data_IF_271229182460
#
_entry.id   IF_271229182460
#
_cell.length_a   1.000
_cell.length_b   1.000
_cell.length_c   1.000
_cell.angle_alpha   90.00
_cell.angle_beta   90.00
_cell.angle_gamma   90.00
#
_symmetry.space_group_name_H-M   'P 1'
#
loop_
_entity.id
_entity.type
_entity.pdbx_description
1 polymer ?
#
# COMPACT_ATOMS: atom_id res chain seq x y z
N UNK A 1 -18.88 11.80 -0.77
CA UNK A 1 -18.18 11.14 -2.25
C UNK A 1 -17.62 9.67 -1.76
N UNK A 2 -17.99 8.95 -2.55
CA UNK A 2 -17.42 7.39 -2.24
C UNK A 2 -15.86 7.40 -1.67
N UNK A 3 -15.18 6.89 -1.40
CA UNK A 3 -14.00 6.34 -1.32
C UNK A 3 -13.25 5.09 -1.39
N UNK A 4 -11.97 4.94 -1.81
CA UNK A 4 -11.51 3.92 -1.86
C UNK A 4 -11.36 3.59 -0.43
N UNK A 5 -11.66 2.02 -0.33
CA UNK A 5 -11.23 1.45 0.81
C UNK A 5 -10.64 0.21 1.28
N UNK A 6 -9.77 -0.18 2.32
CA UNK A 6 -9.65 -1.60 1.89
C UNK A 6 -10.42 -2.52 2.95
N UNK A 7 -10.55 -3.80 2.44
CA UNK A 7 -11.12 -4.74 3.16
C UNK A 7 -10.01 -5.63 3.76
N UNK A 8 -10.24 -5.93 5.28
CA UNK A 8 -9.09 -6.18 5.88
C UNK A 8 -9.25 -7.98 6.05
N UNK A 9 -8.37 -9.05 6.15
CA UNK A 9 -8.91 -10.19 6.25
C UNK A 9 -9.63 -10.48 7.72
N UNK A 10 -9.56 -9.52 8.69
CA UNK A 10 -10.67 -9.67 10.02
C UNK A 10 -12.03 -9.87 9.53
N UNK A 11 -12.29 -9.30 8.48
CA UNK A 11 -13.82 -9.20 7.83
C UNK A 11 -14.46 -10.54 8.08
N UNK A 12 -13.42 -11.54 7.11
CA UNK A 12 -14.12 -13.13 6.59
C UNK A 12 -13.95 -13.84 7.69
N UNK A 13 -13.12 -13.54 8.90
CA UNK A 13 -12.69 -14.78 10.18
C UNK A 13 -13.85 -14.21 11.09
N UNK A 14 -14.82 -12.79 11.28
CA UNK A 14 -15.74 -12.51 11.82
C UNK A 14 -16.68 -13.08 12.11
N UNK A 15 -17.26 -13.92 13.02
CA UNK A 15 -18.18 -14.88 13.31
C UNK A 15 -19.27 -14.12 13.01
N UNK A 16 -19.68 -12.86 13.71
CA UNK A 16 -21.04 -11.56 13.33
C UNK A 16 -21.37 -11.26 11.83
N UNK A 17 -20.28 -11.39 11.00
CA UNK A 17 -20.23 -11.06 9.35
C UNK A 17 -19.88 -12.46 8.67
N UNK A 18 -19.90 -13.10 9.69
CA UNK A 18 -20.22 -15.08 9.08
C UNK A 18 -21.76 -15.47 9.02
N UNK A 19 -22.15 -14.78 9.82
CA UNK A 19 -24.04 -15.39 10.11
C UNK A 19 -24.49 -14.50 9.24
N UNK A 20 -24.28 -13.29 9.03
CA UNK A 20 -24.97 -12.65 7.43
C UNK A 20 -24.95 -13.28 6.24
N UNK A 21 -26.00 -13.07 5.73
CA UNK A 21 -26.18 -13.57 4.15
C UNK A 21 -25.31 -12.28 3.12
N UNK A 22 -24.74 -13.09 2.36
CA UNK A 22 -23.77 -12.75 1.39
C UNK A 22 -24.21 -11.51 1.39
N UNK A 23 -25.39 -10.70 0.59
CA UNK A 23 -26.18 -9.69 0.09
C UNK A 23 -25.77 -8.58 1.53
N UNK A 24 -26.23 -8.88 2.49
CA UNK A 24 -25.64 -8.25 3.83
C UNK A 24 -24.38 -7.75 3.77
N UNK A 25 -23.63 -9.31 3.88
CA UNK A 25 -21.97 -8.93 3.80
C UNK A 25 -21.74 -7.77 2.76
N UNK A 26 -21.86 -7.72 1.48
CA UNK A 26 -21.50 -6.83 0.12
C UNK A 26 -22.41 -5.85 0.47
N UNK A 27 -23.26 -5.16 0.96
CA UNK A 27 -23.99 -4.55 1.35
C UNK A 27 -23.06 -3.39 2.41
N UNK A 28 -22.68 -4.33 3.55
CA UNK A 28 -21.72 -3.86 4.38
C UNK A 28 -20.33 -3.56 3.88
N UNK A 29 -19.83 -3.68 3.05
CA UNK A 29 -18.52 -3.84 1.99
C UNK A 29 -18.88 -2.43 1.68
N UNK A 30 -19.58 -2.19 0.41
CA UNK A 30 -20.44 -1.08 0.03
C UNK A 30 -20.61 -0.26 0.99
N UNK A 31 -20.87 0.16 2.19
CA UNK A 31 -21.34 1.18 2.83
C UNK A 31 -19.97 1.71 3.10
N UNK A 32 -19.09 0.59 3.76
CA UNK A 32 -17.20 1.50 4.15
C UNK A 32 -17.02 2.30 2.39
N UNK A 33 -17.39 2.44 1.59
CA UNK A 33 -17.09 3.29 0.90
C UNK A 33 -18.14 4.29 0.50
N UNK A 34 -19.45 4.01 1.26
CA UNK A 34 -20.09 5.19 1.25
C UNK A 34 -20.20 6.02 2.36
N UNK A 35 -19.70 5.77 3.19
CA UNK A 35 -20.01 6.51 4.55
C UNK A 35 -18.60 7.52 4.38
N UNK A 36 -18.52 8.86 5.40
CA UNK A 36 -17.51 10.11 5.35
C UNK A 36 -16.62 9.06 6.23
N UNK A 37 -15.61 9.87 6.37
CA UNK A 37 -14.09 9.68 7.35
C UNK A 37 -14.86 9.41 8.44
N UNK A 38 -15.61 9.36 9.45
CA UNK A 38 -15.77 9.59 10.76
C UNK A 38 -16.98 7.72 10.91
N UNK A 39 -17.15 7.50 9.68
CA UNK A 39 -17.83 6.11 9.58
C UNK A 39 -19.48 6.61 9.25
N UNK A 40 -19.84 7.59 9.03
CA UNK A 40 -21.29 8.23 8.82
C UNK A 40 -21.97 8.37 7.37
N UNK A 41 -23.11 8.03 7.31
CA UNK A 41 -24.16 8.81 6.03
C UNK A 41 -25.16 8.77 6.90
N UNK A 42 -26.19 9.50 5.78
CA UNK A 42 -27.73 9.74 5.50
C UNK A 42 -28.23 7.60 5.44
N UNK A 43 -29.22 7.72 6.74
CA UNK A 43 -29.94 6.79 6.75
C UNK A 43 -31.19 6.65 5.85
N UNK A 44 -30.83 6.23 4.64
CA UNK A 44 -31.79 5.68 3.35
C UNK A 44 -31.58 4.98 2.83
N UNK A 45 -32.26 4.14 2.44
CA UNK A 45 -31.93 2.60 1.95
C UNK A 45 -32.22 2.88 0.68
N UNK A 46 -33.09 3.72 0.00
CA UNK A 46 -33.07 4.54 -1.43
C UNK A 46 -31.38 4.92 -2.13
N UNK A 47 -30.80 5.82 -1.48
CA UNK A 47 -29.50 6.04 -1.48
C UNK A 47 -28.27 4.93 -1.05
N UNK A 48 -28.52 4.07 -0.72
CA UNK A 48 -27.68 3.23 -0.09
C UNK A 48 -27.45 2.46 -1.11
N UNK A 49 -29.11 1.90 -1.60
CA UNK A 49 -29.15 0.64 -3.04
C UNK A 49 -28.62 1.51 -3.87
N UNK A 50 -28.91 2.71 -4.58
CA UNK A 50 -28.28 3.67 -5.28
C UNK A 50 -26.50 3.43 -5.78
N UNK A 51 -26.29 3.71 -4.62
CA UNK A 51 -24.77 3.74 -4.30
C UNK A 51 -23.64 2.29 -4.09
N UNK A 52 -24.69 1.74 -3.51
CA UNK A 52 -23.92 0.38 -3.51
C UNK A 52 -24.27 -0.65 -4.53
N UNK A 53 -25.94 -0.71 -5.03
CA UNK A 53 -26.02 -1.93 -5.75
C UNK A 53 -26.83 -1.26 -6.94
N UNK A 54 -25.75 -0.25 -7.87
CA UNK A 54 -26.61 0.44 -9.01
C UNK A 54 -26.64 -1.04 -10.60
N UNK A 55 -27.86 -0.21 -10.58
CA UNK A 55 -28.44 -0.94 -11.86
C UNK A 55 -29.13 -2.54 -11.77
N UNK A 56 -28.49 -3.24 -10.06
CA UNK A 56 -29.22 -4.38 -9.85
C UNK A 56 -30.81 -3.96 -9.21
N UNK A 57 -31.31 -5.21 -9.66
CA UNK A 57 -32.98 -5.92 -9.37
C UNK A 57 -32.91 -5.70 -8.02
N UNK A 58 -32.21 -5.37 -6.88
CA UNK A 58 -32.76 -5.72 -5.81
C UNK A 58 -33.47 -4.42 -5.42
N UNK A 59 -34.45 -3.96 -4.38
CA UNK A 59 -35.56 -3.13 -4.24
C UNK A 59 -34.92 -2.79 -3.04
N UNK A 60 -35.33 -1.46 -2.60
CA UNK A 60 -34.81 -0.52 -1.59
C UNK A 60 -35.56 -1.23 0.17
N UNK A 61 -36.37 -2.17 -0.55
CA UNK A 61 -36.61 -3.10 0.73
C UNK A 61 -36.06 -3.94 1.47
N UNK A 62 -35.28 -4.80 0.11
CA UNK A 62 -33.84 -5.31 0.58
C UNK A 62 -32.85 -4.88 1.20
N UNK A 63 -32.16 -3.78 0.51
CA UNK A 63 -31.56 -3.17 1.52
C UNK A 63 -31.72 -2.60 2.72
N UNK A 64 -33.26 -1.85 2.79
CA UNK A 64 -33.33 -1.88 4.35
C UNK A 64 -33.50 -3.41 5.25
N UNK A 65 -34.05 -4.74 4.60
CA UNK A 65 -33.52 -5.80 5.31
C UNK A 65 -31.95 -5.88 5.66
N UNK A 66 -31.10 -5.96 4.58
CA UNK A 66 -29.71 -5.99 5.28
C UNK A 66 -29.24 -5.09 5.67
N UNK A 67 -29.90 -3.97 5.93
CA UNK A 67 -29.61 -2.47 7.20
C UNK A 67 -30.13 -3.18 8.55
N UNK A 68 -31.00 -3.49 8.46
CA UNK A 68 -31.90 -4.54 9.67
C UNK A 68 -31.00 -5.51 10.37
N UNK A 69 -30.35 -6.61 9.61
CA UNK A 69 -29.34 -7.52 10.08
C UNK A 69 -28.28 -7.07 10.69
N UNK A 70 -27.29 -6.04 9.74
CA UNK A 70 -26.66 -5.32 10.46
C UNK A 70 -26.64 -4.53 11.29
N UNK A 71 -27.85 -4.17 11.77
CA UNK A 71 -28.34 -3.18 12.95
C UNK A 71 -28.31 -4.53 14.22
N UNK A 72 -28.98 -5.37 14.20
CA UNK A 72 -29.12 -6.54 14.73
C UNK A 72 -27.59 -7.49 15.44
N UNK A 73 -27.02 -7.33 14.48
CA UNK A 73 -25.54 -7.83 14.52
C UNK A 73 -24.69 -6.79 15.39
N UNK A 74 -25.14 -5.60 15.59
CA UNK A 74 -24.54 -4.07 15.97
C UNK A 74 -23.49 -3.78 15.18
N UNK A 75 -23.20 -4.46 13.96
CA UNK A 75 -22.64 -3.66 13.04
C UNK A 75 -22.22 -2.58 12.54
N UNK A 76 -23.63 -1.54 12.76
CA UNK A 76 -24.09 -0.34 12.12
C UNK A 76 -25.14 0.10 13.69
N UNK A 77 -25.00 1.37 13.88
CA UNK A 77 -26.28 1.82 14.77
C UNK A 77 -26.68 3.21 13.56
N UNK A 78 -28.00 2.90 13.66
CA UNK A 78 -28.65 3.85 13.61
C UNK A 78 -29.33 4.65 14.40
N UNK A 79 -29.59 5.67 13.98
CA UNK A 79 -29.98 7.01 15.00
C UNK A 79 -30.42 8.70 14.37
N UNK A 80 -31.20 9.24 15.19
CA UNK A 80 -31.88 9.83 14.58
C UNK A 80 -31.36 11.60 15.22
N UNK A 81 -31.14 12.75 14.20
CA UNK A 81 -30.69 13.66 15.05
C UNK A 81 -31.78 14.53 14.42
N UNK A 82 -32.28 15.61 15.39
CA UNK A 82 -33.21 16.45 14.51
C UNK A 82 -34.22 15.45 13.78
N UNK A 83 -34.68 15.77 12.58
CA UNK A 83 -35.55 15.63 11.66
C UNK A 83 -35.20 14.47 10.55
N UNK A 84 -33.65 14.48 10.64
CA UNK A 84 -33.07 12.91 9.90
C UNK A 84 -32.47 12.14 10.60
N UNK A 85 -32.96 11.30 9.79
CA UNK A 85 -32.34 9.81 9.98
C UNK A 85 -30.52 9.47 9.48
N UNK A 86 -29.81 8.65 10.21
CA UNK A 86 -28.58 8.65 9.88
C UNK A 86 -28.20 7.03 10.59
N UNK A 87 -26.87 6.71 10.03
CA UNK A 87 -26.63 6.04 10.28
C UNK A 87 -24.62 5.73 10.09
N UNK A 88 -24.18 4.89 11.21
CA UNK A 88 -22.74 5.45 11.60
C UNK A 88 -22.56 3.13 11.55
N UNK A 89 -21.16 3.12 11.39
CA UNK A 89 -20.78 1.97 11.50
C UNK A 89 -19.95 2.10 12.48
N UNK A 90 -20.48 1.07 13.78
CA UNK A 90 -19.52 0.52 14.96
C UNK A 90 -18.50 0.63 14.57
N UNK A 91 -17.57 0.71 15.60
CA UNK A 91 -15.82 0.44 15.87
C UNK A 91 -15.34 0.94 14.28
N UNK A 92 -15.83 2.04 13.72
CA UNK A 92 -15.16 2.09 12.53
C UNK A 92 -13.55 2.70 12.70
N UNK A 93 -13.17 2.77 13.32
CA UNK A 93 -11.60 3.38 13.49
C UNK A 93 -11.07 0.99 13.60
N UNK A 94 -11.45 -0.07 13.85
CA UNK A 94 -11.03 -1.04 13.88
C UNK A 94 -11.19 -1.74 12.53
N UNK A 95 -12.57 -1.19 11.42
CA UNK A 95 -12.37 -1.52 10.18
C UNK A 95 -11.52 -0.45 9.19
N UNK A 96 -11.79 1.14 9.63
CA UNK A 96 -10.46 1.72 8.27
C UNK A 96 -9.61 2.99 9.61
N UNK A 97 -8.51 2.45 8.66
CA UNK A 97 -7.57 3.24 9.38
C UNK A 97 -6.99 4.29 7.83
N UNK A 98 -7.69 5.55 8.77
CA UNK A 98 -7.58 6.44 7.61
C UNK A 98 -6.49 7.52 7.82
N UNK A 99 -5.73 7.63 7.09
CA UNK A 99 -4.37 9.14 7.00
C UNK A 99 -5.52 10.58 6.59
N UNK A 100 -5.08 11.58 7.23
CA UNK A 100 -5.68 12.92 7.35
C UNK A 100 -6.97 12.45 7.07
N UNK A 101 -8.08 12.48 8.47
CA UNK A 101 -9.52 12.24 7.56
C UNK A 101 -10.09 13.50 7.94
N UNK A 102 -11.11 13.49 7.13
CA UNK A 102 -11.37 14.99 7.00
C UNK A 102 -13.23 14.71 8.14
N UNK A 103 -13.07 15.84 8.78
CA UNK A 103 -14.20 16.15 9.76
C UNK A 103 -15.64 15.67 8.76
N UNK A 104 -16.68 15.20 9.73
CA UNK A 104 -17.65 14.67 9.09
C UNK A 104 -18.51 15.98 9.39
N UNK A 105 -19.43 16.37 8.11
CA UNK A 105 -20.40 17.48 8.68
C UNK A 105 -21.70 16.61 8.97
N UNK A 106 -22.08 15.35 9.34
CA UNK A 106 -22.81 14.05 9.88
C UNK A 106 -22.71 14.58 10.77
N UNK A 107 -23.92 14.51 11.72
CA UNK A 107 -24.17 14.71 13.30
C UNK A 107 -23.34 13.42 14.39
N UNK A 108 -22.89 13.35 15.02
CA UNK A 108 -22.26 12.15 15.90
C UNK A 108 -24.12 11.25 16.72
N UNK A 109 -23.79 10.35 16.26
CA UNK A 109 -25.03 9.71 17.33
C UNK A 109 -25.16 10.00 18.58
N UNK A 110 -26.05 10.63 19.44
CA UNK A 110 -26.08 10.79 20.67
C UNK A 110 -25.79 9.91 21.60
N UNK A 111 -24.98 10.10 22.84
CA UNK A 111 -24.12 8.87 23.78
C UNK A 111 -25.79 8.32 24.21
N UNK A 112 -25.51 6.97 24.40
CA UNK A 112 -26.97 5.96 24.77
C UNK A 112 -26.79 6.66 25.96
N UNK A 113 -28.54 7.33 25.89
CA UNK A 113 -29.20 7.47 27.38
C UNK A 113 -29.50 6.22 27.98
N UNK A 114 -28.54 5.70 29.14
CA UNK A 114 -28.22 4.59 29.59
C UNK A 114 -30.17 4.26 30.40
N UNK A 115 -30.93 3.55 29.14
CA UNK A 115 -31.83 3.19 29.71
C UNK A 115 -31.56 1.49 30.53
N UNK A 116 -31.96 1.32 31.40
CA UNK A 116 -31.43 0.75 33.07
C UNK A 116 -31.11 -0.71 32.23
N UNK A 117 -29.60 -0.98 32.48
CA UNK A 117 -29.09 -2.86 32.21
C UNK A 117 -30.04 -3.43 32.53
N UNK A 118 -30.98 -4.85 31.59
CA UNK A 118 -30.91 -6.02 32.18
C UNK A 118 -29.98 -6.15 32.88
N UNK A 119 -30.01 -7.33 33.69
CA UNK A 119 -28.97 -7.79 34.68
C UNK A 119 -28.22 -9.10 33.55
N UNK A 120 -26.75 -8.11 33.44
CA UNK A 120 -25.43 -9.05 33.24
C UNK A 120 -25.95 -10.34 33.85
N UNK A 121 -25.35 -11.68 33.49
CA UNK A 121 -25.62 -12.44 34.24
C UNK A 121 -23.43 -12.35 34.74
N UNK A 122 -23.29 -12.20 35.41
CA UNK A 122 -21.98 -12.35 36.28
C UNK A 122 -21.68 -13.46 36.34
N UNK A 123 -20.28 -14.14 35.03
CA UNK A 123 -19.42 -15.12 35.56
C UNK A 123 -19.05 -15.21 36.74
N UNK A 124 -18.58 -16.16 37.73
CA UNK A 124 -18.13 -16.21 38.65
C UNK A 124 -16.48 -16.19 38.92
N UNK A 125 -15.61 -15.66 40.01
CA UNK A 125 -14.57 -14.85 39.85
C UNK A 125 -13.86 -16.00 39.81
N UNK A 126 -13.08 -16.07 38.60
CA UNK A 126 -12.03 -16.98 38.56
C UNK A 126 -10.52 -15.93 39.17
N UNK A 127 -9.76 -17.26 39.96
CA UNK A 127 -8.66 -16.76 40.73
C UNK A 127 -7.72 -16.61 39.61
N UNK A 128 -7.11 -14.88 40.41
CA UNK A 128 -6.06 -14.26 39.73
C UNK A 128 -4.49 -15.69 40.54
N UNK A 129 -3.82 -15.41 39.37
CA UNK A 129 -2.45 -15.82 39.35
C UNK A 129 -1.50 -15.05 38.48
N UNK A 130 -0.33 -13.97 38.94
CA UNK A 130 -0.21 -13.24 37.79
C UNK A 130 0.94 -13.65 37.32
N UNK A 131 0.70 -14.10 35.91
CA UNK A 131 2.59 -14.46 34.65
C UNK A 131 2.20 -13.15 34.22
N UNK A 132 3.59 -11.86 35.11
CA UNK A 132 3.98 -10.79 33.94
C UNK A 132 5.04 -11.57 33.09
N UNK A 133 4.62 -11.47 32.05
CA UNK A 133 6.07 -11.46 31.26
C UNK A 133 5.92 -10.53 30.21
N UNK A 134 7.38 -9.67 30.13
CA UNK A 134 7.52 -8.44 29.10
C UNK A 134 7.48 -9.44 27.61
N UNK A 135 6.72 -9.15 26.72
CA UNK A 135 7.03 -9.50 25.84
C UNK A 135 7.40 -8.11 24.65
N UNK A 136 8.66 -8.78 24.49
CA UNK A 136 9.46 -8.37 23.48
C UNK A 136 9.27 -7.75 22.19
N UNK A 137 9.79 -6.53 21.45
CA UNK A 137 10.37 -5.76 20.14
C UNK A 137 9.21 -6.49 19.25
N UNK A 138 8.37 -5.37 18.68
CA UNK A 138 7.97 -5.79 17.39
C UNK A 138 9.23 -6.00 16.38
N UNK A 139 8.98 -6.99 15.16
CA UNK A 139 9.64 -7.71 14.52
C UNK A 139 9.64 -6.36 13.50
N UNK A 140 11.13 -7.19 12.53
CA UNK A 140 11.65 -6.66 11.90
C UNK A 140 10.99 -6.26 10.49
N UNK A 141 10.83 -5.00 9.91
CA UNK A 141 10.13 -4.87 8.18
C UNK A 141 10.49 -5.14 7.61
N UNK A 142 9.26 -6.30 7.44
CA UNK A 142 9.59 -7.22 5.82
C UNK A 142 9.37 -5.83 4.61
N UNK A 143 10.83 -5.67 3.81
CA UNK A 143 11.39 -5.07 2.69
C UNK A 143 10.18 -5.89 1.73
N UNK A 144 9.19 -4.79 0.66
CA UNK A 144 8.51 -5.44 -0.51
C UNK A 144 7.49 -3.67 -0.48
N UNK A 145 7.89 -3.66 -1.85
CA UNK A 145 7.60 -2.65 -2.68
C UNK A 145 6.21 -2.12 -2.76
N UNK A 146 5.96 -0.69 -2.46
CA UNK A 146 4.95 0.01 -2.68
C UNK A 146 5.23 1.16 -2.81
N UNK A 147 5.39 2.00 -4.84
CA UNK A 147 5.87 2.97 -4.78
C UNK A 147 4.34 4.13 -4.23
N UNK A 148 4.55 4.74 -3.42
CA UNK A 148 4.04 6.10 -2.83
C UNK A 148 4.58 6.89 -4.04
N UNK A 149 2.92 7.45 -4.93
CA UNK A 149 2.83 8.72 -5.38
C UNK A 149 3.17 9.85 -4.60
N UNK A 150 4.03 10.80 -5.16
CA UNK A 150 4.24 11.88 -4.28
C UNK A 150 4.24 13.14 -5.33
N UNK A 151 2.60 13.25 -5.16
CA UNK A 151 2.19 14.87 -5.40
C UNK A 151 2.75 15.60 -3.80
N UNK A 152 3.72 16.28 -3.56
CA UNK A 152 3.10 18.19 -3.37
C UNK A 152 4.17 18.49 -2.92
N UNK A 153 4.13 19.06 -4.00
CA UNK A 153 3.99 21.39 -3.49
C UNK A 153 5.39 21.72 -2.57
N UNK A 154 6.27 22.57 -2.67
CA UNK A 154 7.40 23.46 -2.17
C UNK A 154 6.80 23.91 -0.95
N UNK A 155 7.42 24.21 0.40
CA UNK A 155 7.32 25.20 1.58
C UNK A 155 8.55 24.85 2.08
N UNK A 156 9.12 26.52 1.62
CA UNK A 156 10.47 27.05 2.19
C UNK A 156 10.29 27.52 3.47
N UNK A 157 11.85 26.67 4.19
CA UNK A 157 11.52 27.00 5.81
C UNK A 157 12.75 27.08 5.95
N UNK A 158 13.92 27.81 6.30
CA UNK A 158 15.07 28.23 6.34
C UNK A 158 15.26 28.36 8.07
N UNK A 159 15.76 27.48 9.10
CA UNK A 159 16.32 27.57 10.15
C UNK A 159 17.14 26.54 10.61
N UNK A 160 18.86 27.15 10.28
CA UNK A 160 19.75 27.48 11.21
C UNK A 160 20.37 26.26 12.43
N UNK A 161 21.34 26.03 12.01
CA UNK A 161 22.53 24.89 12.95
C UNK A 161 22.24 24.93 14.25
N UNK A 162 22.73 23.98 14.85
CA UNK A 162 23.73 24.11 15.82
C UNK A 162 24.52 22.62 15.85
N UNK A 163 26.00 23.02 15.95
CA UNK A 163 26.85 22.07 16.69
C UNK A 163 26.60 21.08 17.09
N UNK A 164 27.35 19.99 16.61
CA UNK A 164 28.36 18.62 17.23
C UNK A 164 27.79 18.21 18.26
N UNK A 165 27.50 16.59 17.95
CA UNK A 165 27.80 15.97 18.85
C UNK A 165 28.90 14.89 18.27
N UNK A 166 30.34 14.91 18.35
CA UNK A 166 31.30 13.78 18.22
C UNK A 166 30.92 12.41 18.87
N UNK A 167 30.73 11.36 18.23
CA UNK A 167 30.24 10.09 18.95
C UNK A 167 31.57 9.03 18.43
N UNK A 168 32.45 9.39 18.91
CA UNK A 168 33.47 8.32 19.46
C UNK A 168 32.73 6.96 19.95
N UNK A 169 33.04 5.80 20.41
CA UNK A 169 34.25 4.76 18.70
C UNK A 169 32.76 3.58 19.09
N UNK A 170 33.09 2.47 18.34
CA UNK A 170 33.12 1.10 18.40
C UNK A 170 33.07 0.68 17.14
N UNK A 171 34.02 -0.62 17.08
CA UNK A 171 35.20 -0.61 15.84
C UNK A 171 34.94 -1.90 15.09
N UNK A 172 34.71 -1.76 14.02
CA UNK A 172 34.74 -2.31 12.84
C UNK A 172 35.19 -1.52 11.61
N UNK A 173 36.21 -1.88 10.54
CA UNK A 173 36.45 -0.88 9.41
C UNK A 173 35.17 -0.55 8.54
N UNK A 174 35.47 0.09 7.33
CA UNK A 174 34.85 0.72 6.21
C UNK A 174 34.36 1.93 5.76
N UNK A 175 34.49 3.11 7.32
CA UNK A 175 33.94 4.33 6.96
C UNK A 175 34.21 5.46 5.37
N UNK A 176 35.86 4.85 5.30
CA UNK A 176 36.29 5.51 4.43
C UNK A 176 36.55 4.97 3.28
N UNK A 177 36.06 3.69 3.06
CA UNK A 177 36.29 2.78 1.75
C UNK A 177 34.83 2.57 0.96
N UNK A 178 33.74 3.18 1.65
CA UNK A 178 32.36 3.65 1.07
C UNK A 178 32.92 5.58 0.56
N UNK A 179 33.29 6.14 1.41
CA UNK A 179 33.68 7.60 1.13
C UNK A 179 34.53 7.69 -0.49
N UNK A 180 35.61 6.63 -0.11
CA UNK A 180 37.01 6.43 -1.68
C UNK A 180 35.83 5.83 -2.59
N UNK A 181 34.90 4.99 -2.63
CA UNK A 181 34.38 5.07 -3.38
C UNK A 181 32.90 5.87 -4.29
N UNK A 182 32.49 7.00 -3.44
CA UNK A 182 31.47 7.66 -3.57
C UNK A 182 32.61 8.67 -4.17
N UNK A 183 33.75 8.85 -3.96
CA UNK A 183 34.31 9.88 -4.36
C UNK A 183 35.35 9.86 -6.05
N UNK A 184 35.73 8.27 -6.11
CA UNK A 184 35.75 7.57 -7.46
C UNK A 184 34.87 8.26 -8.33
N UNK A 185 33.66 7.90 -7.99
CA UNK A 185 32.51 7.82 -8.67
C UNK A 185 32.07 9.51 -9.16
N UNK A 186 32.31 10.44 -8.06
CA UNK A 186 32.09 11.84 -8.51
C UNK A 186 33.04 12.00 -9.30
N UNK A 187 34.40 11.91 -9.27
CA UNK A 187 35.48 12.43 -9.99
C UNK A 187 35.66 11.96 -11.46
N UNK A 188 34.60 10.90 -11.87
CA UNK A 188 33.97 10.47 -13.04
C UNK A 188 32.74 11.16 -13.41
N UNK A 189 32.01 11.63 -13.00
CA UNK A 189 31.03 12.42 -13.38
C UNK A 189 31.38 13.95 -13.83
N UNK A 190 31.47 14.07 -15.07
CA UNK A 190 31.72 15.34 -16.18
C UNK A 190 31.21 16.55 -15.11
N UNK A 191 29.71 16.55 -14.60
CA UNK A 191 29.23 17.53 -13.71
C UNK A 191 28.83 16.99 -12.04
N UNK A 192 29.36 17.93 -11.50
CA UNK A 192 28.88 17.26 -9.74
C UNK A 192 27.83 16.91 -9.66
N UNK A 193 27.09 15.79 -9.19
CA UNK A 193 25.76 15.66 -8.90
C UNK A 193 25.02 16.07 -7.99
N UNK A 194 23.91 16.25 -7.75
CA UNK A 194 23.21 17.03 -6.57
C UNK A 194 24.04 16.24 -5.21
N UNK A 195 24.18 16.83 -3.81
CA UNK A 195 23.80 16.54 -2.84
C UNK A 195 23.14 15.24 -2.16
N UNK A 196 21.96 15.73 -2.50
CA UNK A 196 21.04 14.57 -2.02
C UNK A 196 21.13 13.46 -2.45
N UNK A 197 21.52 13.43 -4.15
CA UNK A 197 21.73 12.10 -5.13
C UNK A 197 23.18 11.49 -4.41
N UNK A 198 24.37 12.08 -4.03
CA UNK A 198 25.57 11.65 -3.53
C UNK A 198 25.37 11.25 -2.39
N UNK A 199 24.45 11.80 -1.14
CA UNK A 199 24.10 11.25 -0.07
C UNK A 199 22.99 9.88 -0.07
N UNK A 200 22.47 10.10 -1.02
CA UNK A 200 21.40 8.54 -1.44
C UNK A 200 22.68 6.91 -1.71
N UNK A 201 23.50 8.01 -2.70
CA UNK A 201 24.47 6.67 -3.08
C UNK A 201 25.65 6.62 -1.97
N UNK A 202 26.09 7.08 -1.56
CA UNK A 202 26.88 7.04 -0.47
C UNK A 202 26.33 6.14 0.74
N UNK A 203 24.70 6.25 1.45
CA UNK A 203 24.08 4.67 2.19
C UNK A 203 23.78 3.84 1.31
N UNK A 204 23.57 3.97 -0.11
CA UNK A 204 23.75 2.47 -0.29
C UNK A 204 25.24 1.35 -0.69
N UNK A 205 25.76 2.78 -0.72
CA UNK A 205 27.25 1.79 -1.02
C UNK A 205 27.58 1.41 0.60
N UNK A 206 27.61 2.40 1.43
CA UNK A 206 27.82 1.92 2.66
C UNK A 206 26.92 0.97 3.22
N UNK A 207 25.76 0.27 2.73
CA UNK A 207 24.85 -0.42 2.99
C UNK A 207 25.34 -1.62 2.21
N UNK A 208 25.97 -1.83 1.31
CA UNK A 208 26.37 -2.86 0.08
C UNK A 208 27.74 -3.37 0.83
N UNK A 209 28.28 -2.87 1.17
CA UNK A 209 30.15 -2.85 2.54
C UNK A 209 29.25 -3.24 3.22
N UNK A 210 28.52 -3.27 4.03
CA UNK A 210 28.16 -3.96 5.39
C UNK A 210 27.96 -5.02 5.02
N UNK A 211 26.98 -5.10 4.05
CA UNK A 211 26.73 -6.72 3.34
C UNK A 211 27.76 -7.31 2.74
N UNK A 212 29.11 -7.64 2.61
CA UNK A 212 30.16 -7.66 2.71
C UNK A 212 30.47 -8.05 1.09
N UNK A 213 29.94 -7.53 0.26
CA UNK A 213 29.53 -7.73 -1.25
C UNK A 213 31.05 -6.22 -1.95
N UNK A 214 31.88 -7.29 -2.59
CA UNK A 214 33.55 -6.84 -3.20
C UNK A 214 33.34 -5.36 -3.78
N UNK A 215 34.26 -4.24 -3.16
CA UNK A 215 34.27 -2.85 -3.45
C UNK A 215 34.11 -2.97 -5.41
N UNK A 216 35.21 -3.72 -6.05
CA UNK A 216 34.81 -3.73 -7.60
C UNK A 216 33.68 -4.19 -8.18
N UNK A 217 32.81 -5.07 -7.80
CA UNK A 217 31.37 -5.70 -7.85
C UNK A 217 30.31 -3.83 -8.19
N UNK A 218 30.76 -3.51 -6.24
CA UNK A 218 30.22 -2.32 -6.34
C UNK A 218 30.34 -0.87 -7.57
N UNK A 219 31.94 -0.72 -7.89
CA UNK A 219 31.87 -0.23 -8.84
C UNK A 219 31.87 -0.23 -9.65
N UNK A 220 32.16 -1.45 -10.83
CA UNK A 220 31.27 -1.79 -12.04
C UNK A 220 29.81 -1.23 -12.08
N UNK A 221 28.90 -1.93 -10.95
CA UNK A 221 28.07 -1.59 -10.80
C UNK A 221 27.49 0.18 -11.18
N UNK A 222 27.92 1.10 -10.30
CA UNK A 222 28.41 2.45 -10.09
C UNK A 222 28.07 3.11 -11.77
N UNK A 223 29.64 2.62 -12.21
CA UNK A 223 29.39 2.90 -13.76
C UNK A 223 28.52 2.27 -14.78
N UNK A 224 28.25 1.38 -14.80
CA UNK A 224 26.72 0.95 -15.19
C UNK A 224 25.52 1.44 -14.98
N UNK A 225 25.18 1.51 -14.04
CA UNK A 225 23.84 2.63 -13.07
C UNK A 225 24.03 3.94 -13.71
N UNK A 226 24.88 4.44 -13.80
CA UNK A 226 25.19 6.26 -14.19
C UNK A 226 24.82 5.99 -15.83
N UNK A 227 25.59 5.30 -16.56
CA UNK A 227 24.75 5.02 -17.72
C UNK A 227 23.50 4.90 -18.56
N UNK A 228 22.58 4.64 -17.29
CA UNK A 228 21.04 4.55 -17.50
C UNK A 228 20.13 5.21 -16.95
N UNK A 229 20.60 6.29 -16.27
CA UNK A 229 19.92 6.88 -15.74
C UNK A 229 18.83 6.99 -14.40
N UNK A 230 19.07 5.76 -13.73
CA UNK A 230 18.24 5.02 -12.96
C UNK A 230 18.19 5.75 -11.65
N UNK A 231 17.38 5.56 -10.82
CA UNK A 231 17.53 6.46 -9.64
C UNK A 231 18.57 5.48 -8.71
N UNK A 232 18.87 6.35 -7.62
CA UNK A 232 19.93 5.91 -6.73
C UNK A 232 19.52 4.80 -5.93
N UNK A 233 18.26 3.97 -4.93
CA UNK A 233 17.60 3.49 -5.12
C UNK A 233 17.70 1.93 -5.09
N UNK A 234 18.17 2.31 -6.87
CA UNK A 234 18.23 1.30 -7.75
C UNK A 234 19.53 0.42 -7.69
N UNK A 235 20.22 1.12 -7.48
CA UNK A 235 21.71 0.44 -7.05
C UNK A 235 22.11 -0.61 -6.72
N UNK A 236 21.87 -1.32 -5.67
CA UNK A 236 21.73 -3.07 -4.67
C UNK A 236 21.01 -3.81 -6.10
N UNK A 237 20.32 -3.76 -6.86
CA UNK A 237 19.88 -4.28 -7.90
C UNK A 237 20.48 -4.37 -9.36
N UNK A 238 21.36 -3.39 -9.50
CA UNK A 238 22.24 -3.42 -10.17
C UNK A 238 23.81 -3.72 -10.25
N UNK A 239 23.58 -3.34 -8.79
CA UNK A 239 25.11 -4.63 -8.35
C UNK A 239 24.93 -6.21 -8.46
N UNK A 240 23.60 -6.61 -7.55
CA UNK A 240 23.05 -8.20 -8.22
C UNK A 240 23.39 -8.44 -9.37
N UNK A 241 22.55 -7.40 -10.35
CA UNK A 241 22.69 -7.89 -12.08
C UNK A 241 24.28 -8.23 -12.39
N UNK A 242 24.98 -7.31 -11.75
CA UNK A 242 26.65 -7.08 -12.47
C UNK A 242 26.95 -8.41 -11.67
N UNK A 243 27.00 -9.00 -10.75
CA UNK A 243 27.76 -9.84 -9.53
C UNK A 243 27.19 -11.16 -10.28
N UNK A 244 26.12 -11.45 -10.67
CA UNK A 244 25.27 -12.32 -11.84
C UNK A 244 25.46 -12.49 -13.06
N UNK A 245 25.99 -11.24 -13.78
CA UNK A 245 26.37 -11.40 -15.48
C UNK A 245 26.57 -12.69 -15.46
N UNK A 246 26.63 -13.47 -15.67
CA UNK A 246 27.13 -14.73 -16.64
C UNK A 246 28.41 -14.26 -17.62
N UNK A 247 29.74 -14.62 -17.48
CA UNK A 247 30.39 -14.42 -18.59
C UNK A 247 29.60 -14.67 -20.44
N UNK A 248 29.45 -14.44 -20.86
CA UNK A 248 28.83 -14.17 -22.74
C UNK A 248 30.13 -15.36 -22.77
N UNK A 249 30.13 -16.21 -22.41
CA UNK A 249 31.21 -17.38 -23.24
C UNK A 249 29.92 -17.78 -24.82
N UNK A 250 30.65 -17.26 -25.67
CA UNK A 250 30.53 -18.03 -26.83
C UNK A 250 29.11 -18.80 -27.47
N UNK A 251 28.07 -18.05 -27.24
CA UNK A 251 26.89 -19.08 -27.71
C UNK A 251 27.05 -18.83 -29.05
N UNK A 252 27.62 -19.62 -29.70
CA UNK A 252 27.60 -20.16 -30.99
C UNK A 252 25.92 -20.26 -31.40
N UNK A 253 25.22 -19.18 -32.31
CA UNK A 253 24.15 -19.08 -33.00
C UNK A 253 24.21 -20.72 -33.05
N UNK A 254 23.41 -21.48 -32.61
CA UNK A 254 22.56 -23.06 -33.83
C UNK A 254 21.56 -22.15 -34.79
N UNK A 255 21.51 -21.63 -35.50
CA UNK A 255 20.89 -21.31 -36.63
C UNK A 255 19.88 -22.70 -36.79
N UNK A 256 18.43 -21.94 -36.30
CA UNK A 256 16.98 -22.49 -36.37
C UNK A 256 15.89 -22.42 -35.48
N UNK A 257 15.93 -21.56 -34.63
CA UNK A 257 15.23 -21.35 -33.51
C UNK A 257 14.62 -19.43 -33.52
N UNK A 258 14.49 -19.33 -34.78
CA UNK A 258 13.51 -18.24 -34.23
C UNK A 258 11.93 -18.20 -33.67
N UNK A 259 12.63 -17.51 -32.43
CA UNK A 259 11.61 -17.27 -31.79
C UNK A 259 10.16 -17.16 -31.92
N UNK A 260 9.29 -18.02 -31.21
CA UNK A 260 8.07 -18.01 -32.10
C UNK A 260 7.02 -16.74 -31.28
N UNK A 261 6.56 -15.75 -32.02
CA UNK A 261 5.73 -14.45 -31.94
C UNK A 261 4.66 -15.08 -31.29
N UNK A 262 4.43 -14.21 -29.86
CA UNK A 262 3.13 -13.75 -29.02
C UNK A 262 1.91 -14.13 -29.88
N UNK A 263 1.24 -14.32 -28.56
CA UNK A 263 -0.34 -14.61 -29.23
C UNK A 263 -0.65 -12.92 -29.84
N UNK A 264 -0.30 -11.82 -28.95
CA UNK A 264 -0.60 -10.78 -29.42
C UNK A 264 0.03 -10.46 -30.96
N UNK A 265 1.05 -10.78 -31.32
CA UNK A 265 2.15 -10.67 -32.40
C UNK A 265 1.52 -11.49 -33.76
N UNK A 266 1.44 -12.49 -33.48
CA UNK A 266 0.24 -13.46 -34.41
C UNK A 266 -0.70 -12.68 -35.26
N UNK A 267 -2.03 -12.31 -33.67
CA UNK A 267 -2.78 -11.35 -33.96
C UNK A 267 -2.67 -10.40 -35.14
N UNK A 268 -1.76 -9.50 -35.05
CA UNK A 268 -1.41 -8.40 -35.59
C UNK A 268 -0.86 -8.52 -36.64
N UNK A 269 -0.09 -9.68 -37.03
CA UNK A 269 0.13 -10.39 -38.14
C UNK A 269 -0.47 -10.58 -38.72
N UNK A 270 -1.54 -11.24 -38.80
CA UNK A 270 -2.55 -12.17 -39.60
C UNK A 270 -4.26 -10.88 -39.95
N UNK A 271 -4.03 -9.89 -38.71
CA UNK A 271 -4.75 -8.86 -39.21
C UNK A 271 -4.01 -7.69 -40.61
N UNK A 272 -2.53 -7.32 -40.78
CA UNK A 272 -1.91 -6.77 -41.53
C UNK A 272 -1.82 -7.75 -42.69
N UNK A 273 -1.64 -9.05 -42.84
CA UNK A 273 -1.90 -9.93 -44.40
C UNK A 273 -3.23 -9.66 -44.60
N UNK A 274 -4.43 -9.81 -43.92
CA UNK A 274 -5.88 -9.26 -44.36
C UNK A 274 -6.03 -8.43 -44.99
N UNK A 275 -5.19 -7.25 -44.28
CA UNK A 275 -5.46 -6.19 -44.76
C UNK A 275 -4.38 -5.52 -45.88
N UNK A 276 -3.53 -6.19 -45.92
CA UNK A 276 -2.30 -6.27 -47.67
C UNK A 276 -3.58 -7.39 -48.88
N UNK A 277 -4.28 -8.16 -48.24
CA UNK A 277 -4.73 -8.57 -49.82
C UNK A 277 -6.33 -8.06 -49.98
N UNK A 278 -6.75 -7.46 -49.16
CA UNK A 278 -8.09 -6.82 -49.60
C UNK A 278 -7.36 -5.24 -50.66
N UNK A 279 -6.36 -4.33 -50.04
CA UNK A 279 -5.89 -3.55 -50.93
C UNK A 279 -4.99 -3.84 -52.29
N UNK A 280 -4.85 -5.20 -52.38
CA UNK A 280 -4.11 -5.76 -54.15
C UNK A 280 -5.61 -6.14 -54.52
N UNK A 281 -7.12 -6.42 -53.51
CA UNK A 281 -8.10 -6.54 -54.76
C UNK A 281 -8.78 -5.63 -55.17
N UNK A 282 -8.57 -4.32 -54.89
CA UNK A 282 -9.19 -2.69 -55.13
C UNK A 282 -8.24 -2.14 -56.45
N UNK A 283 -7.07 -3.12 -56.61
CA UNK A 283 -6.41 -2.79 -57.81
C UNK A 283 -7.09 -3.55 -59.08
#
# INVERSE_FOLDING_TARGET
>A
MARIRTIKPEFFTSLAIASLTLEARLTFIGLWTHVDDEGRCVDDARLIKAAVWPLDDRLSSDVELDLKALSESSLITRYTVGARSFLAITNWNEHQRINRPTRSKIPAPPPAETAPASPRYAPPPAETTPHSEPSHSPHAPLAEDSLAERNREQGTGNRENPAARVREDDPAGTPGRAEQIVQAWMTACTRRPPSRVVDAIGREVAQLLRDDIDPSDIQRALEYWQGRGMHPTSLPSVVNQVMNARPQGNVVALSGHTPRPSTTDQRVGAALELAAKYAQEDQ
#
